data_IF_868981778294
#
_entry.id   IF_868981778294
#
_cell.length_a   1.000
_cell.length_b   1.000
_cell.length_c   1.000
_cell.angle_alpha   90.00
_cell.angle_beta   90.00
_cell.angle_gamma   90.00
#
_symmetry.space_group_name_H-M   'P 1'
#
loop_
_entity.id
_entity.type
_entity.pdbx_description
1 polymer ?
#
# COMPACT_ATOMS: atom_id res chain seq x y z
N UNK A 1 -18.63 -16.19 17.03
CA UNK A 1 -18.00 -15.11 16.00
C UNK A 1 -16.91 -16.13 16.01
N UNK A 2 -16.09 -17.00 15.01
CA UNK A 2 -15.26 -17.49 15.30
C UNK A 2 -13.99 -16.76 14.47
N UNK A 3 -12.88 -16.15 15.58
CA UNK A 3 -11.97 -15.51 15.34
C UNK A 3 -11.15 -16.57 14.22
N UNK A 4 -10.95 -16.77 13.40
CA UNK A 4 -10.17 -17.44 11.89
C UNK A 4 -8.65 -16.46 12.25
N UNK A 5 -7.93 -17.74 12.56
CA UNK A 5 -6.53 -16.84 13.02
C UNK A 5 -5.86 -16.55 11.70
N UNK A 6 -6.26 -15.40 11.49
CA UNK A 6 -5.64 -15.35 10.14
C UNK A 6 -4.03 -15.18 9.92
N UNK A 7 -3.15 -15.78 9.23
CA UNK A 7 -2.07 -15.81 9.41
C UNK A 7 -1.39 -14.55 9.58
N UNK A 8 -0.37 -14.39 10.12
CA UNK A 8 0.55 -13.04 10.38
C UNK A 8 0.94 -12.17 8.77
N UNK A 9 0.47 -11.12 8.75
CA UNK A 9 1.11 -10.69 7.77
C UNK A 9 1.57 -9.26 7.43
N UNK A 10 2.76 -8.96 6.40
CA UNK A 10 3.23 -7.54 6.43
C UNK A 10 2.40 -6.99 5.32
N UNK A 11 2.21 -5.43 5.59
CA UNK A 11 1.96 -4.99 4.75
C UNK A 11 2.83 -3.72 4.00
N UNK A 12 2.45 -4.24 2.61
CA UNK A 12 2.99 -3.22 1.60
C UNK A 12 2.17 -1.60 0.67
N UNK A 13 2.61 -0.83 0.78
CA UNK A 13 2.24 0.03 0.02
C UNK A 13 2.64 0.01 -1.13
N UNK A 14 2.50 -0.25 -2.14
CA UNK A 14 2.98 -0.82 -3.49
C UNK A 14 2.52 0.03 -4.33
N UNK A 15 3.31 1.22 -5.45
CA UNK A 15 2.52 2.31 -6.02
C UNK A 15 3.23 2.32 -7.64
N UNK A 16 3.79 1.39 -7.67
CA UNK A 16 4.38 1.22 -9.28
C UNK A 16 4.18 -0.03 -9.79
N UNK A 17 3.50 -1.14 -8.99
CA UNK A 17 2.69 -2.10 -9.17
C UNK A 17 3.67 -3.63 -9.44
N UNK A 18 5.34 -3.46 -8.90
CA UNK A 18 6.57 -3.88 -8.45
C UNK A 18 6.26 -5.44 -7.98
N UNK A 19 4.89 -5.61 -7.21
CA UNK A 19 4.44 -7.12 -6.77
C UNK A 19 3.14 -7.76 -7.56
N UNK A 20 2.82 -7.22 -9.10
CA UNK A 20 1.93 -7.85 -9.73
C UNK A 20 3.26 -8.56 -10.70
N UNK A 21 2.54 -9.25 -11.43
CA UNK A 21 2.90 -9.76 -12.54
C UNK A 21 2.26 -9.17 -13.71
N UNK A 22 1.62 -7.94 -13.76
CA UNK A 22 0.73 -7.42 -14.83
C UNK A 22 1.85 -6.38 -15.06
N UNK A 23 2.02 -6.10 -16.49
CA UNK A 23 2.83 -5.10 -17.30
C UNK A 23 1.18 -3.96 -17.68
N UNK A 24 2.13 -3.10 -16.74
CA UNK A 24 1.39 -1.48 -16.38
C UNK A 24 2.10 -0.45 -16.98
N UNK A 25 1.48 0.30 -17.89
CA UNK A 25 1.67 1.41 -18.82
C UNK A 25 2.84 2.40 -16.99
N UNK A 26 3.55 3.09 -17.40
CA UNK A 26 4.15 3.06 -16.35
C UNK A 26 3.29 4.66 -16.35
N UNK A 27 3.25 5.84 -15.99
CA UNK A 27 2.99 7.12 -15.79
C UNK A 27 4.41 7.46 -15.88
N UNK A 28 4.51 9.09 -16.53
CA UNK A 28 5.96 9.70 -16.53
C UNK A 28 6.96 10.13 -15.07
N UNK A 29 6.23 9.55 -14.24
CA UNK A 29 6.64 9.69 -12.97
C UNK A 29 7.06 8.01 -12.27
N UNK A 30 6.83 7.16 -13.01
CA UNK A 30 7.05 5.81 -12.54
C UNK A 30 5.67 5.55 -11.30
N UNK A 31 5.00 5.97 -10.94
CA UNK A 31 4.01 6.01 -10.02
C UNK A 31 2.84 5.00 -11.24
N UNK A 32 2.30 4.20 -10.68
CA UNK A 32 1.36 3.37 -11.75
C UNK A 32 -0.26 3.44 -10.92
N UNK A 33 -0.32 2.97 -10.07
CA UNK A 33 -1.34 2.55 -9.20
C UNK A 33 -0.89 2.82 -7.86
N UNK A 34 -1.74 3.17 -6.70
CA UNK A 34 -2.24 2.88 -5.15
C UNK A 34 -1.95 1.64 -5.08
N UNK A 35 -2.04 0.69 -3.94
CA UNK A 35 -2.70 -0.56 -3.50
C UNK A 35 -1.64 -1.01 -2.56
N UNK A 36 -3.01 -0.90 -1.45
CA UNK A 36 -2.30 -1.72 0.09
C UNK A 36 -2.18 -3.39 -0.08
N UNK A 37 -0.70 -3.76 0.28
CA UNK A 37 -0.52 -5.36 -0.29
C UNK A 37 -0.38 -5.88 1.25
N UNK A 38 -1.16 -7.29 0.94
CA UNK A 38 -0.71 -7.92 2.34
C UNK A 38 -0.15 -8.94 1.71
N UNK A 39 1.57 -9.29 2.09
CA UNK A 39 2.26 -10.51 1.85
C UNK A 39 2.84 -11.54 3.08
N UNK A 40 2.77 -12.36 2.77
CA UNK A 40 3.36 -13.48 3.92
C UNK A 40 4.62 -12.71 4.96
N UNK A 41 4.38 -13.03 6.43
CA UNK A 41 5.30 -11.74 7.18
C UNK A 41 6.66 -12.25 7.13
N UNK A 42 7.61 -11.19 7.16
CA UNK A 42 8.87 -11.81 6.57
C UNK A 42 9.26 -11.71 5.05
N UNK A 43 8.27 -11.99 4.37
CA UNK A 43 8.63 -12.20 2.66
C UNK A 43 8.16 -10.57 2.11
N UNK A 44 8.81 -9.38 2.41
CA UNK A 44 8.46 -8.15 1.90
C UNK A 44 9.86 -7.92 1.34
N UNK A 45 9.54 -8.04 0.14
CA UNK A 45 10.22 -7.75 -1.17
C UNK A 45 11.55 -6.85 -0.80
N UNK A 46 13.11 -7.15 -0.98
CA UNK A 46 13.83 -5.62 -0.22
C UNK A 46 13.88 -4.58 -0.99
N UNK A 47 13.05 -4.49 -2.09
CA UNK A 47 13.06 -2.82 -3.28
C UNK A 47 12.31 -1.96 -2.15
N UNK A 48 11.27 -3.02 -1.27
CA UNK A 48 10.59 -2.11 -0.37
C UNK A 48 11.53 -1.76 0.80
N UNK A 49 12.30 -0.69 0.62
CA UNK A 49 12.98 -0.30 1.82
C UNK A 49 12.87 0.98 2.63
N UNK A 50 11.76 1.31 2.03
CA UNK A 50 11.21 2.27 3.46
C UNK A 50 9.97 1.81 4.25
N UNK A 51 9.66 2.49 4.93
CA UNK A 51 8.41 2.00 6.34
C UNK A 51 8.02 2.92 6.17
N UNK A 52 6.56 3.34 6.58
CA UNK A 52 5.73 3.98 7.41
C UNK A 52 5.06 3.33 8.62
N UNK A 53 5.22 4.35 9.72
CA UNK A 53 4.75 3.81 10.60
C UNK A 53 2.98 3.99 11.05
N UNK A 54 3.01 2.61 11.47
CA UNK A 54 0.77 3.16 11.62
C UNK A 54 0.38 2.43 12.71
N UNK A 55 -0.83 2.91 13.60
CA UNK A 55 -1.69 1.65 13.96
C UNK A 55 -1.72 0.33 14.51
N UNK A 56 -1.49 0.16 12.86
CA UNK A 56 -1.52 -1.32 12.15
C UNK A 56 -0.21 -2.12 12.46
N UNK A 57 0.87 -1.51 12.87
CA UNK A 57 2.05 -1.75 12.90
C UNK A 57 2.63 -0.87 11.23
N UNK A 58 3.90 -1.41 10.95
CA UNK A 58 4.93 -0.89 10.03
C UNK A 58 4.47 -1.02 8.53
N UNK A 59 3.96 0.05 7.69
CA UNK A 59 3.80 -0.70 6.15
C UNK A 59 4.66 -0.23 5.52
N UNK A 60 5.34 -1.19 5.06
CA UNK A 60 6.51 -0.92 3.58
C UNK A 60 6.28 -0.11 2.75
N UNK A 61 7.08 0.19 2.11
CA UNK A 61 7.30 0.95 0.53
C UNK A 61 8.38 1.20 0.34
N UNK A 62 8.68 1.79 -1.24
CA UNK A 62 10.05 2.11 -1.70
C UNK A 62 10.58 3.47 -1.34
N UNK A 63 11.39 3.70 -0.72
CA UNK A 63 11.95 4.81 0.10
C UNK A 63 11.67 5.77 -0.88
N UNK A 64 12.12 5.90 -2.05
CA UNK A 64 11.91 6.70 -3.42
C UNK A 64 10.70 7.52 -3.11
N UNK A 65 9.54 6.25 -3.24
CA UNK A 65 8.63 6.78 -2.97
C UNK A 65 8.10 8.05 -2.02
N UNK A 66 8.51 8.11 -0.94
CA UNK A 66 8.54 9.14 0.17
C UNK A 66 8.36 10.52 -0.52
N UNK A 67 9.49 10.77 -1.20
CA UNK A 67 9.06 12.02 -1.66
C UNK A 67 7.35 12.65 -1.98
N UNK A 68 7.01 11.70 -2.52
CA UNK A 68 5.11 12.28 -3.11
C UNK A 68 4.53 11.97 -1.58
N UNK A 69 4.72 11.47 -0.35
CA UNK A 69 3.82 11.28 0.87
C UNK A 69 3.69 12.39 1.66
N UNK A 70 2.74 12.40 2.41
CA UNK A 70 2.77 13.57 3.53
C UNK A 70 3.37 12.87 4.29
N UNK A 71 3.68 14.01 5.81
CA UNK A 71 3.82 13.48 7.15
C UNK A 71 2.79 13.05 7.48
N UNK A 72 1.37 13.29 7.46
CA UNK A 72 0.66 12.86 8.10
C UNK A 72 -0.69 12.46 7.14
N UNK A 73 -0.66 10.84 6.97
CA UNK A 73 -1.46 10.50 5.70
C UNK A 73 -2.19 9.81 6.52
N UNK A 74 -3.65 9.87 5.55
CA UNK A 74 -4.59 8.69 6.55
C UNK A 74 -5.39 8.17 5.15
N UNK A 75 -5.77 7.15 5.29
CA UNK A 75 -6.25 6.13 4.86
C UNK A 75 -7.88 5.95 5.10
N UNK A 76 -8.94 6.61 3.97
CA UNK A 76 -10.33 6.25 4.38
C UNK A 76 -11.13 5.82 3.40
N UNK A 77 -12.53 5.15 3.39
CA UNK A 77 -13.20 5.03 2.80
C UNK A 77 -14.51 6.55 2.22
N UNK A 78 -14.19 6.67 1.38
CA UNK A 78 -14.94 7.28 0.56
C UNK A 78 -16.74 7.58 0.57
N UNK A 79 -17.95 8.31 0.53
CA UNK A 79 -19.11 7.90 0.08
C UNK A 79 -19.77 6.88 -1.01
N UNK A 80 -18.41 7.05 -1.99
CA UNK A 80 -18.97 5.91 -2.66
C UNK A 80 -18.53 4.90 -2.84
N UNK A 81 -17.78 4.31 -1.44
CA UNK A 81 -16.99 2.65 -1.49
C UNK A 81 -16.02 3.07 -1.93
N UNK A 82 -15.04 3.73 -2.21
CA UNK A 82 -13.87 3.91 -2.61
C UNK A 82 -12.87 3.88 -1.62
N UNK A 83 -11.80 3.23 -1.64
CA UNK A 83 -10.91 3.79 -0.18
C UNK A 83 -9.60 4.63 -1.61
N UNK A 84 -9.57 5.68 -0.42
CA UNK A 84 -8.48 6.44 -0.63
C UNK A 84 -7.27 7.06 0.25
N UNK A 85 -6.37 7.38 -0.45
CA UNK A 85 -5.39 8.29 0.76
C UNK A 85 -5.25 9.62 0.19
N UNK A 86 -5.38 9.90 1.96
CA UNK A 86 -5.12 11.74 2.16
C UNK A 86 -4.07 11.78 2.45
N UNK A 87 -3.20 13.28 2.16
CA UNK A 87 -2.35 13.84 2.93
C UNK A 87 -3.33 14.98 3.89
N UNK A 88 -2.32 15.83 4.47
CA UNK A 88 -3.06 17.33 5.57
C UNK A 88 -3.65 18.63 4.50
N UNK A 89 -3.70 18.06 3.06
CA UNK A 89 -4.35 19.19 2.73
C UNK A 89 -4.99 18.34 0.90
N UNK A 90 -3.99 17.56 0.74
CA UNK A 90 -4.59 17.23 -0.66
C UNK A 90 -4.84 15.71 -1.18
N UNK A 91 -5.37 15.14 -2.04
CA UNK A 91 -5.75 13.57 -2.31
C UNK A 91 -4.13 13.31 -2.88
N UNK A 92 -3.53 12.38 -2.17
CA UNK A 92 -2.27 11.77 -2.61
C UNK A 92 -3.38 10.71 -3.76
N UNK A 93 -3.70 9.71 -3.69
CA UNK A 93 -4.47 8.53 -4.09
C UNK A 93 -5.92 8.41 -4.07
N UNK A 94 -6.67 8.68 -5.21
CA UNK A 94 -7.79 8.79 -4.81
C UNK A 94 -9.04 6.95 -4.86
N UNK A 95 -8.17 6.02 -5.71
CA UNK A 95 -8.38 5.06 -5.59
C UNK A 95 -7.40 3.63 -5.17
N UNK A 96 -7.82 3.54 -4.52
CA UNK A 96 -6.40 2.27 -4.27
C UNK A 96 -7.01 1.09 -3.81
N UNK A 97 -6.50 0.00 -4.26
CA UNK A 97 -7.03 -1.45 -4.03
C UNK A 97 -6.25 -1.82 -3.28
N UNK A 98 -6.98 -2.70 -2.24
CA UNK A 98 -6.31 -3.63 -1.05
C UNK A 98 -6.40 -5.70 -1.64
N UNK A 99 -4.68 -5.56 -1.52
CA UNK A 99 -4.62 -6.85 -2.31
C UNK A 99 -4.20 -7.69 -1.39
N UNK A 100 -4.42 -8.84 -1.55
CA UNK A 100 -3.99 -9.92 -0.45
C UNK A 100 -2.75 -11.46 -1.58
N UNK A 101 -1.91 -11.22 -1.52
CA UNK A 101 -1.02 -12.34 -2.29
C UNK A 101 -0.29 -13.22 -0.91
N UNK A 102 -0.44 -13.35 -0.23
CA UNK A 102 -0.52 -14.10 1.03
C UNK A 102 -0.67 -15.66 0.17
N UNK A 103 0.75 -16.61 0.92
CA UNK A 103 -0.02 -18.13 -0.01
C UNK A 103 -0.64 -18.31 1.54
N UNK A 104 -1.94 -19.52 0.51
CA UNK A 104 -2.98 -20.18 1.43
C UNK A 104 -2.62 -21.60 2.10
#
# INVERSE_FOLDING_TARGET
>A
MAMISDKPADFVLDFDHTLSNETILSSCCGITRYRIVAVDKGEVPSVFDGKISSPLGDIYCKAWGKMYFDQNMQVRVTPNHLIEIMGDGEKIAPHIEIVDYRSN
#
